data_IF_690008190349
#
_entry.id   IF_690008190349
#
_cell.length_a   1.000
_cell.length_b   1.000
_cell.length_c   1.000
_cell.angle_alpha   90.00
_cell.angle_beta   90.00
_cell.angle_gamma   90.00
#
_symmetry.space_group_name_H-M   'P 1'
#
loop_
_entity.id
_entity.type
_entity.pdbx_description
1 polymer ?
#
# COMPACT_ATOMS: atom_id res chain seq x y z
N UNK A 1 -52.62 63.21 12.60
CA UNK A 1 -51.20 62.91 12.62
C UNK A 1 -50.90 62.93 13.70
N UNK A 2 -50.09 61.34 14.25
CA UNK A 2 -49.66 60.90 15.26
C UNK A 2 -51.39 59.79 15.64
N UNK A 3 -51.25 58.72 15.12
CA UNK A 3 -52.06 57.31 15.93
C UNK A 3 -50.95 56.27 15.73
N UNK A 4 -49.73 56.15 15.38
CA UNK A 4 -49.17 55.19 14.94
C UNK A 4 -47.92 54.82 15.96
N UNK A 5 -48.04 54.97 17.47
CA UNK A 5 -46.79 54.39 18.01
C UNK A 5 -46.85 53.75 19.57
N UNK A 6 -47.92 52.78 19.99
CA UNK A 6 -47.84 52.25 20.51
C UNK A 6 -48.42 50.76 20.43
N UNK A 7 -47.95 50.11 19.57
CA UNK A 7 -48.15 48.94 19.28
C UNK A 7 -46.92 48.30 18.75
N UNK A 8 -45.73 48.72 19.00
CA UNK A 8 -44.59 48.27 18.89
C UNK A 8 -43.99 46.93 20.40
N UNK A 9 -44.42 46.90 21.34
CA UNK A 9 -43.95 46.78 22.66
C UNK A 9 -44.61 44.93 22.97
N UNK A 10 -45.34 44.18 21.97
CA UNK A 10 -45.68 42.96 22.17
C UNK A 10 -45.67 42.23 21.03
N UNK A 11 -44.34 42.04 20.22
CA UNK A 11 -44.22 40.91 19.93
C UNK A 11 -42.69 40.06 20.12
N UNK A 12 -42.70 40.27 21.25
CA UNK A 12 -41.80 39.39 21.98
C UNK A 12 -41.99 38.08 22.62
N UNK A 13 -42.87 37.15 21.69
CA UNK A 13 -43.02 35.92 21.52
C UNK A 13 -42.60 34.70 20.53
N UNK A 14 -42.23 33.83 20.75
CA UNK A 14 -42.12 33.03 20.10
C UNK A 14 -41.92 32.36 18.90
N UNK A 15 -40.17 32.75 18.46
CA UNK A 15 -39.69 32.13 17.19
C UNK A 15 -38.13 32.08 17.86
N UNK A 16 -38.23 31.01 18.72
CA UNK A 16 -36.87 30.84 19.32
C UNK A 16 -36.85 29.41 20.07
N UNK A 17 -37.46 27.99 19.42
CA UNK A 17 -37.22 26.77 19.58
C UNK A 17 -37.71 25.78 18.55
N UNK A 18 -36.93 26.14 17.46
CA UNK A 18 -36.92 24.84 16.27
C UNK A 18 -35.23 24.94 15.85
N UNK A 19 -33.74 24.77 16.57
CA UNK A 19 -32.82 24.46 16.57
C UNK A 19 -32.96 22.58 16.63
N UNK A 20 -33.52 21.87 16.06
CA UNK A 20 -32.69 20.59 16.27
C UNK A 20 -31.82 20.25 16.79
N UNK A 21 -31.29 19.76 18.07
CA UNK A 21 -30.04 19.34 18.22
C UNK A 21 -29.66 18.18 16.98
N UNK A 22 -28.45 19.03 16.25
CA UNK A 22 -27.79 17.97 15.18
C UNK A 22 -26.57 18.24 15.73
N UNK A 23 -25.46 18.27 16.56
CA UNK A 23 -24.89 18.61 16.98
C UNK A 23 -23.98 16.89 17.05
N UNK A 24 -24.24 15.97 16.83
CA UNK A 24 -23.31 14.71 17.11
C UNK A 24 -23.66 13.57 16.34
N UNK A 25 -23.33 14.06 15.22
CA UNK A 25 -23.10 13.59 13.95
C UNK A 25 -22.13 13.61 13.46
N UNK A 26 -20.72 13.39 13.55
CA UNK A 26 -19.37 13.87 12.97
C UNK A 26 -18.21 13.09 13.27
N UNK A 27 -18.70 11.74 14.29
CA UNK A 27 -17.23 11.17 14.39
C UNK A 27 -17.29 9.71 14.61
N UNK A 28 -17.72 9.57 13.16
CA UNK A 28 -18.28 7.68 13.87
C UNK A 28 -17.74 7.26 12.11
N UNK A 29 -18.22 8.28 10.79
CA UNK A 29 -17.92 7.58 9.37
C UNK A 29 -16.39 7.74 9.10
N UNK A 30 -15.49 8.57 9.41
CA UNK A 30 -13.93 8.50 9.35
C UNK A 30 -13.39 7.24 9.73
N UNK A 31 -13.70 6.29 10.88
CA UNK A 31 -12.89 5.45 10.85
C UNK A 31 -13.37 3.95 10.02
N UNK A 32 -14.31 3.93 9.86
CA UNK A 32 -14.84 2.84 8.82
C UNK A 32 -14.73 2.85 7.40
N UNK A 33 -14.09 4.54 6.98
CA UNK A 33 -13.54 4.43 5.56
C UNK A 33 -11.85 4.19 5.84
N UNK A 34 -11.26 4.48 7.25
CA UNK A 34 -9.84 4.13 7.32
C UNK A 34 -9.69 2.91 7.33
N UNK A 35 -10.39 1.72 7.90
CA UNK A 35 -9.86 0.23 7.99
C UNK A 35 -10.48 -0.46 6.90
N UNK A 36 -11.81 0.22 5.58
CA UNK A 36 -11.36 -0.48 4.06
C UNK A 36 -10.03 0.07 3.77
N UNK A 37 -9.33 1.00 3.84
CA UNK A 37 -8.60 1.62 3.13
C UNK A 37 -7.37 0.68 3.70
N UNK A 38 -7.00 0.41 5.24
CA UNK A 38 -6.02 -0.46 5.39
C UNK A 38 -5.99 -2.12 4.62
N UNK A 39 -7.35 -2.48 4.42
CA UNK A 39 -7.65 -3.55 3.81
C UNK A 39 -6.77 -3.57 2.15
N UNK A 40 -7.26 -2.56 1.80
CA UNK A 40 -7.05 -2.30 0.60
C UNK A 40 -5.74 -2.58 -0.01
N UNK A 41 -5.12 -1.53 0.96
CA UNK A 41 -3.74 -1.31 1.08
C UNK A 41 -3.09 -3.14 1.31
N UNK A 42 -3.51 -3.98 2.14
CA UNK A 42 -3.03 -5.08 2.75
C UNK A 42 -2.94 -6.03 1.13
N UNK A 43 -4.42 -5.76 0.86
CA UNK A 43 -4.62 -6.87 -0.11
C UNK A 43 -3.46 -6.55 -1.83
N UNK A 44 -3.38 -5.32 -2.02
CA UNK A 44 -2.63 -4.83 -3.04
C UNK A 44 -0.93 -4.88 -2.50
N UNK A 45 -0.54 -4.89 -1.29
CA UNK A 45 0.92 -5.60 -0.97
C UNK A 45 0.92 -6.99 -1.03
N UNK A 46 -0.04 -7.74 -1.27
CA UNK A 46 0.00 -9.07 -1.18
C UNK A 46 0.01 -9.62 -2.48
N UNK A 47 -0.79 -8.62 -3.60
CA UNK A 47 -0.38 -8.84 -4.95
C UNK A 47 0.51 -8.80 -5.62
N UNK A 48 1.15 -7.94 -5.02
CA UNK A 48 2.47 -7.70 -5.58
C UNK A 48 3.53 -8.16 -4.92
N UNK A 49 3.51 -8.56 -3.58
CA UNK A 49 4.53 -9.40 -3.24
C UNK A 49 4.38 -11.26 -4.14
N UNK A 50 3.08 -11.44 -3.90
CA UNK A 50 3.14 -12.59 -5.36
C UNK A 50 3.20 -12.58 -6.66
N UNK A 51 3.85 -11.31 -6.89
CA UNK A 51 4.21 -10.79 -7.98
C UNK A 51 5.70 -10.98 -8.12
N UNK A 52 6.49 -10.20 -7.36
CA UNK A 52 7.46 -10.11 -7.07
C UNK A 52 8.11 -11.32 -6.34
N UNK A 53 7.92 -12.27 -6.19
CA UNK A 53 8.39 -13.60 -6.03
C UNK A 53 8.70 -14.54 -6.98
N UNK A 54 7.22 -14.41 -7.77
CA UNK A 54 7.54 -14.86 -9.09
C UNK A 54 8.99 -14.67 -9.98
N UNK A 55 8.33 -13.04 -10.20
CA UNK A 55 10.19 -12.26 -11.05
C UNK A 55 11.48 -12.77 -10.16
N UNK A 56 11.30 -12.55 -8.55
CA UNK A 56 12.67 -13.19 -8.03
C UNK A 56 13.19 -14.41 -8.28
N UNK A 57 12.29 -15.46 -8.33
CA UNK A 57 12.78 -16.85 -8.36
C UNK A 57 12.86 -16.92 -9.99
N UNK A 58 12.72 -16.09 -10.80
CA UNK A 58 13.04 -16.75 -12.53
C UNK A 58 14.21 -15.74 -12.58
N UNK A 59 14.39 -14.01 -12.18
CA UNK A 59 15.98 -13.76 -11.87
C UNK A 59 16.83 -14.73 -11.56
N UNK A 60 16.17 -15.23 -10.33
CA UNK A 60 17.50 -16.27 -9.65
C UNK A 60 17.65 -17.85 -10.88
N UNK A 61 16.84 -18.11 -11.26
CA UNK A 61 16.99 -19.24 -11.96
C UNK A 61 17.42 -19.33 -13.49
N UNK A 62 17.21 -17.85 -13.89
CA UNK A 62 18.19 -17.30 -15.16
C UNK A 62 19.38 -17.06 -15.14
N UNK A 63 19.65 -16.26 -13.98
CA UNK A 63 21.01 -16.00 -13.55
C UNK A 63 21.83 -17.46 -13.58
N UNK A 64 21.39 -18.31 -12.79
CA UNK A 64 21.82 -19.98 -12.28
C UNK A 64 22.34 -20.47 -13.76
N UNK A 65 21.22 -20.60 -14.10
CA UNK A 65 21.69 -20.77 -15.85
C UNK A 65 21.97 -20.38 -16.99
N UNK A 66 22.67 -19.27 -16.71
CA UNK A 66 23.90 -18.84 -17.13
C UNK A 66 25.11 -18.80 -16.66
N UNK A 67 25.46 -19.09 -15.55
CA UNK A 67 26.25 -19.56 -15.03
C UNK A 67 26.78 -20.81 -15.06
N UNK A 68 26.15 -21.74 -14.85
CA UNK A 68 26.09 -23.08 -14.38
C UNK A 68 25.84 -23.95 -15.92
N UNK A 69 24.93 -23.60 -16.80
CA UNK A 69 24.65 -23.98 -17.89
C UNK A 69 24.92 -23.08 -19.08
N UNK A 70 25.61 -22.18 -19.18
CA UNK A 70 26.40 -21.49 -20.59
C UNK A 70 24.43 -21.17 -21.30
N UNK A 71 23.36 -21.14 -20.61
CA UNK A 71 22.32 -20.40 -21.37
C UNK A 71 22.31 -19.33 -21.62
N UNK A 72 22.08 -18.44 -22.73
CA UNK A 72 21.79 -16.87 -22.47
C UNK A 72 23.45 -16.54 -22.98
N UNK A 73 24.13 -17.19 -23.63
CA UNK A 73 25.69 -17.43 -23.72
C UNK A 73 26.60 -16.54 -22.39
N UNK A 74 26.27 -17.39 -21.62
CA UNK A 74 26.55 -16.64 -20.29
C UNK A 74 26.88 -15.55 -19.78
N UNK A 75 25.60 -15.02 -20.53
CA UNK A 75 25.76 -13.30 -20.14
C UNK A 75 24.58 -12.89 -19.00
N UNK A 76 25.04 -12.50 -17.84
CA UNK A 76 23.77 -12.54 -17.06
C UNK A 76 22.87 -11.31 -17.23
N UNK A 77 23.06 -10.22 -18.30
CA UNK A 77 22.24 -9.15 -18.26
C UNK A 77 21.25 -9.30 -19.18
N UNK A 78 21.88 -10.02 -19.80
CA UNK A 78 20.66 -10.84 -20.99
C UNK A 78 20.01 -11.97 -20.37
N UNK A 79 20.45 -13.26 -19.85
CA UNK A 79 19.73 -13.81 -18.69
C UNK A 79 18.24 -12.76 -17.49
N UNK A 80 18.77 -12.14 -16.96
CA UNK A 80 17.71 -10.94 -16.44
C UNK A 80 16.63 -10.51 -17.16
N UNK A 81 17.26 -9.85 -18.28
CA UNK A 81 16.24 -9.37 -19.41
C UNK A 81 15.36 -10.58 -20.16
N UNK A 82 15.68 -11.53 -19.71
CA UNK A 82 14.60 -12.77 -20.16
C UNK A 82 13.66 -13.41 -19.46
N UNK A 83 14.37 -13.11 -17.72
CA UNK A 83 13.49 -13.21 -16.92
C UNK A 83 12.32 -12.36 -17.00
N UNK A 84 13.08 -10.75 -17.25
CA UNK A 84 12.04 -9.88 -17.02
C UNK A 84 10.99 -9.92 -18.24
N UNK A 85 11.37 -10.16 -19.28
CA UNK A 85 10.85 -10.24 -19.91
C UNK A 85 9.80 -11.04 -20.32
N UNK A 86 10.01 -12.88 -20.16
CA UNK A 86 8.73 -13.42 -19.53
C UNK A 86 7.71 -12.89 -18.35
N UNK A 87 8.26 -12.58 -17.44
CA UNK A 87 7.44 -12.32 -16.48
C UNK A 87 6.72 -10.55 -16.25
N UNK A 88 7.12 -10.17 -17.77
CA UNK A 88 6.24 -8.76 -18.19
C UNK A 88 4.69 -8.39 -17.80
N UNK A 89 3.59 -9.17 -17.67
CA UNK A 89 2.96 -9.35 -16.97
C UNK A 89 2.71 -8.86 -15.25
N UNK A 90 3.80 -9.58 -14.64
CA UNK A 90 3.60 -9.47 -13.35
C UNK A 90 4.92 -7.84 -13.15
N UNK A 91 5.77 -7.81 -13.70
CA UNK A 91 5.96 -6.72 -13.71
C UNK A 91 4.56 -5.08 -13.77
N UNK A 92 3.74 -5.35 -15.10
CA UNK A 92 2.70 -4.49 -15.09
C UNK A 92 1.87 -4.14 -13.71
N UNK A 93 1.82 -5.32 -13.41
CA UNK A 93 0.96 -5.59 -12.17
C UNK A 93 1.55 -4.89 -10.72
N UNK A 94 3.15 -4.97 -10.73
CA UNK A 94 3.97 -4.66 -9.48
C UNK A 94 4.09 -2.96 -9.87
N UNK A 95 3.80 -2.80 -11.02
CA UNK A 95 4.44 -0.89 -11.14
C UNK A 95 2.64 -0.65 -10.80
N UNK A 96 1.53 -0.88 -11.64
CA UNK A 96 0.16 -0.38 -11.31
C UNK A 96 0.08 -0.38 -9.41
N UNK A 97 0.15 -1.49 -8.91
CA UNK A 97 0.53 -1.03 -7.75
C UNK A 97 0.92 -0.62 -6.84
N UNK A 98 2.11 -0.71 -7.14
CA UNK A 98 3.00 0.44 -6.49
C UNK A 98 2.69 1.98 -6.31
N UNK A 99 2.15 2.50 -7.44
CA UNK A 99 1.66 3.79 -7.24
C UNK A 99 0.45 3.52 -5.95
N UNK A 100 0.00 2.84 -6.22
CA UNK A 100 -1.63 2.60 -5.33
C UNK A 100 -1.30 2.36 -4.16
N UNK A 101 -0.29 1.50 -3.88
CA UNK A 101 0.66 1.57 -2.69
C UNK A 101 0.96 2.17 -1.62
N UNK A 102 1.58 3.10 -2.76
CA UNK A 102 2.35 4.79 -2.17
C UNK A 102 1.34 5.56 -1.97
N UNK A 103 0.02 5.75 -2.51
CA UNK A 103 -1.25 6.91 -2.16
C UNK A 103 -1.85 6.52 -0.69
N UNK A 104 -1.84 5.08 -0.94
CA UNK A 104 -2.96 4.33 0.32
C UNK A 104 -1.90 4.92 1.39
N UNK A 105 -0.82 4.59 1.50
CA UNK A 105 0.41 4.19 2.74
C UNK A 105 0.12 5.82 2.80
N UNK A 106 -0.12 7.31 2.41
CA UNK A 106 -0.04 8.27 2.60
C UNK A 106 -0.90 8.80 3.52
N UNK A 107 -2.25 7.74 3.12
CA UNK A 107 -3.44 8.20 3.84
C UNK A 107 -3.70 6.95 5.68
N UNK A 108 -2.96 6.40 5.34
CA UNK A 108 -2.89 5.20 6.55
C UNK A 108 -1.76 5.06 7.38
N UNK A 109 -0.92 5.78 7.08
CA UNK A 109 0.31 5.45 7.82
C UNK A 109 0.40 6.06 9.26
N UNK A 110 -0.40 7.12 9.22
CA UNK A 110 -0.75 7.74 10.95
C UNK A 110 -2.02 7.70 11.91
N UNK A 111 -2.24 6.21 11.11
CA UNK A 111 -3.38 5.14 12.11
C UNK A 111 -3.13 5.18 12.93
N UNK A 112 -4.20 4.14 14.26
CA UNK A 112 -3.98 3.52 14.93
C UNK A 112 -2.80 1.83 14.83
N UNK A 113 -3.00 1.82 13.51
CA UNK A 113 -2.07 0.32 13.07
C UNK A 113 -0.98 0.96 12.21
N UNK A 114 -0.89 2.20 12.57
CA UNK A 114 1.03 2.81 11.98
C UNK A 114 1.79 1.87 12.34
N UNK A 115 2.41 1.33 13.34
CA UNK A 115 3.71 0.50 13.51
C UNK A 115 3.52 -0.72 12.38
N UNK A 116 2.63 -1.32 12.43
CA UNK A 116 2.60 -2.03 11.30
C UNK A 116 2.50 -2.36 9.88
N UNK A 117 1.48 -0.83 9.87
CA UNK A 117 1.69 -0.13 8.43
C UNK A 117 2.48 0.51 8.03
N UNK A 118 3.93 0.72 8.46
CA UNK A 118 5.11 0.87 8.46
C UNK A 118 6.51 -0.12 7.97
N UNK A 119 5.98 -0.93 9.10
CA UNK A 119 6.83 -2.46 8.70
C UNK A 119 6.46 -3.11 7.76
N UNK A 120 5.14 -3.17 7.15
CA UNK A 120 5.02 -3.36 5.67
C UNK A 120 5.34 -2.67 4.46
N UNK A 121 5.10 -1.31 4.91
CA UNK A 121 6.17 -0.38 3.64
C UNK A 121 7.28 -0.30 3.53
N UNK A 122 7.73 -0.63 5.00
CA UNK A 122 9.35 -0.73 4.48
C UNK A 122 9.68 -1.80 4.09
N UNK A 123 9.00 -3.29 4.32
CA UNK A 123 9.43 -4.35 4.07
C UNK A 123 9.19 -4.65 2.38
N UNK A 124 7.96 -4.10 2.09
CA UNK A 124 7.73 -4.03 0.95
C UNK A 124 8.66 -3.45 -0.58
N UNK A 125 9.30 -1.84 0.25
CA UNK A 125 9.94 -1.14 -0.74
C UNK A 125 11.28 -1.61 -0.78
N UNK A 126 12.30 -2.28 0.50
CA UNK A 126 13.02 -2.68 0.37
C UNK A 126 13.24 -4.01 -0.39
N UNK A 127 11.75 -5.15 -0.47
CA UNK A 127 11.77 -6.16 -1.49
C UNK A 127 11.55 -5.69 -3.23
N UNK A 128 10.76 -4.84 -3.23
CA UNK A 128 10.32 -4.58 -4.40
C UNK A 128 11.85 -3.67 -4.96
N UNK A 129 12.41 -2.80 -4.09
CA UNK A 129 13.74 -1.96 -5.16
C UNK A 129 14.51 -3.44 -5.11
N UNK A 130 14.95 -4.21 -4.44
CA UNK A 130 15.94 -5.48 -4.73
C UNK A 130 15.84 -6.31 -6.11
N UNK A 131 14.17 -6.74 -6.34
CA UNK A 131 13.76 -7.67 -7.54
C UNK A 131 13.70 -6.49 -9.06
N UNK A 132 13.17 -5.33 -8.53
CA UNK A 132 12.64 -5.05 -9.93
C UNK A 132 14.32 -4.36 -10.90
N UNK A 133 15.15 -3.84 -9.15
CA UNK A 133 16.55 -2.86 -9.68
C UNK A 133 17.27 -4.12 -9.45
N UNK A 134 17.60 -5.41 -10.16
CA UNK A 134 18.61 -6.43 -10.19
C UNK A 134 19.65 -5.74 -10.10
N UNK A 135 20.57 -6.04 -8.90
CA UNK A 135 21.99 -5.69 -8.93
C UNK A 135 23.39 -6.39 -8.65
N UNK A 136 24.23 -6.56 -8.37
CA UNK A 136 25.56 -6.99 -7.51
C UNK A 136 25.85 -7.91 -7.92
N UNK A 137 26.33 -8.91 -7.30
CA UNK A 137 26.46 -10.13 -7.72
C UNK A 137 25.32 -11.75 -7.64
N UNK A 138 25.47 -12.96 -8.11
CA UNK A 138 24.59 -14.60 -8.14
C UNK A 138 24.41 -14.58 -6.55
N UNK A 139 25.46 -14.62 -5.52
CA UNK A 139 26.04 -14.82 -3.93
C UNK A 139 25.17 -13.98 -3.24
N UNK A 140 25.13 -12.80 -3.68
CA UNK A 140 24.55 -11.90 -2.79
C UNK A 140 22.99 -11.60 -3.30
N UNK A 141 22.82 -12.01 -4.45
CA UNK A 141 21.14 -11.72 -4.63
C UNK A 141 20.48 -13.27 -4.08
N UNK A 142 21.03 -14.11 -4.27
CA UNK A 142 20.37 -15.81 -4.06
C UNK A 142 20.67 -15.40 -2.23
N UNK A 143 21.54 -14.81 -1.51
CA UNK A 143 21.46 -14.71 -0.01
C UNK A 143 20.38 -13.59 0.85
N UNK A 144 19.88 -12.70 -0.27
CA UNK A 144 19.34 -11.90 0.04
C UNK A 144 17.72 -12.17 -0.39
N UNK A 145 17.53 -13.04 -1.62
CA UNK A 145 16.18 -13.12 -1.92
C UNK A 145 15.11 -13.73 -0.81
N UNK A 146 15.51 -14.71 -0.42
CA UNK A 146 14.85 -15.48 0.79
C UNK A 146 14.73 -14.65 1.88
N UNK A 147 15.62 -14.06 2.46
CA UNK A 147 15.48 -12.72 3.64
C UNK A 147 14.54 -12.00 3.59
N UNK A 148 14.49 -10.86 2.48
CA UNK A 148 13.98 -9.73 1.44
C UNK A 148 12.25 -10.68 1.93
N UNK A 149 12.03 -11.49 1.05
CA UNK A 149 11.01 -12.39 1.11
C UNK A 149 10.41 -12.77 2.06
N UNK A 150 10.99 -13.00 3.34
CA UNK A 150 10.24 -13.76 4.29
C UNK A 150 10.17 -12.22 5.33
N UNK A 151 11.05 -11.37 5.48
CA UNK A 151 10.58 -9.72 5.98
C UNK A 151 9.09 -9.42 5.79
N UNK A 152 9.39 -9.13 4.13
CA UNK A 152 7.56 -8.79 3.81
C UNK A 152 6.68 -10.10 4.39
N UNK A 153 6.67 -11.13 4.24
CA UNK A 153 5.86 -12.02 4.64
C UNK A 153 4.90 -11.77 5.75
N UNK A 154 6.84 -11.89 6.64
CA UNK A 154 6.28 -11.39 8.39
C UNK A 154 5.51 -9.98 8.79
N UNK A 155 6.00 -8.73 8.09
CA UNK A 155 5.16 -7.82 8.07
C UNK A 155 3.86 -7.99 7.61
N UNK A 156 3.42 -8.60 6.46
CA UNK A 156 2.01 -8.96 6.33
C UNK A 156 1.33 -9.61 7.39
N UNK A 157 1.76 -11.22 8.01
CA UNK A 157 1.13 -11.60 8.86
C UNK A 157 1.10 -10.69 10.02
N UNK A 158 1.39 -10.06 10.60
CA UNK A 158 1.17 -8.82 11.84
C UNK A 158 0.56 -8.03 11.59
N UNK A 159 0.26 -7.49 10.27
CA UNK A 159 -0.88 -6.43 10.22
C UNK A 159 -1.72 -7.31 10.03
N UNK A 160 -2.26 -8.50 9.14
CA UNK A 160 -3.40 -9.39 8.99
C UNK A 160 -3.77 -9.81 10.54
N UNK A 161 -3.04 -9.62 11.25
CA UNK A 161 -3.43 -10.42 13.04
C UNK A 161 -4.16 -8.91 13.38
N UNK A 162 -4.06 -7.93 13.08
CA UNK A 162 -4.38 -6.84 13.76
C UNK A 162 -5.78 -5.71 12.50
N UNK A 163 -5.79 -6.42 11.41
CA UNK A 163 -7.04 -6.42 10.78
C UNK A 163 -7.91 -7.13 10.64
#
# INVERSE_FOLDING_TARGET
MKWWTKRIFSMLMAVICCVPLFLFYACESEEEGKEDKVQVFYDKVVESQQCLDILADDIYSYWYDAIYKDKYGGDINTAILYAQLDNSKNLEIIEANESEIQSLYKEIRDTDLSVEIKAVMSAYSDYYEFVVNVSGSFNSYSASKETLKKELASALKDLALEI
#
